data_IF_042382895748
#
_entry.id   IF_042382895748
#
_cell.length_a   1.000
_cell.length_b   1.000
_cell.length_c   1.000
_cell.angle_alpha   90.00
_cell.angle_beta   90.00
_cell.angle_gamma   90.00
#
_symmetry.space_group_name_H-M   'P 1'
#
loop_
_entity.id
_entity.type
_entity.pdbx_description
1 polymer ?
#
# COMPACT_ATOMS: atom_id res chain seq x y z
N UNK A 1 8.01 -13.67 -12.95
CA UNK A 1 7.76 -13.42 -11.62
C UNK A 1 7.38 -11.68 -11.69
N UNK A 2 6.34 -11.40 -11.75
CA UNK A 2 5.92 -9.96 -11.82
C UNK A 2 6.22 -8.76 -10.83
N UNK A 3 6.88 -8.13 -10.39
CA UNK A 3 6.77 -7.20 -8.87
C UNK A 3 5.81 -6.12 -9.64
N UNK A 4 5.46 -5.16 -8.64
CA UNK A 4 4.86 -4.54 -9.16
C UNK A 4 5.60 -3.08 -9.12
N UNK A 5 5.60 -2.38 -9.99
CA UNK A 5 6.16 -0.98 -10.66
C UNK A 5 6.17 -0.07 -9.35
N UNK A 6 7.02 0.41 -8.91
CA UNK A 6 7.08 1.81 -7.90
C UNK A 6 5.49 2.82 -8.46
N UNK A 7 5.49 3.56 -9.38
CA UNK A 7 4.69 4.28 -9.81
C UNK A 7 2.97 3.54 -9.93
N UNK A 8 3.07 1.65 -10.56
CA UNK A 8 1.57 1.48 -10.11
C UNK A 8 1.30 1.58 -8.46
N UNK A 9 2.52 0.94 -7.51
CA UNK A 9 1.84 0.66 -5.95
C UNK A 9 1.44 2.83 -5.94
N UNK A 10 1.92 3.49 -6.23
CA UNK A 10 1.69 4.92 -6.00
C UNK A 10 0.31 5.18 -5.92
N UNK A 11 -0.14 4.82 -7.31
CA UNK A 11 -1.31 5.14 -7.73
C UNK A 11 -2.56 4.19 -7.23
N UNK A 12 -2.19 3.36 -6.49
CA UNK A 12 -3.32 2.23 -5.85
C UNK A 12 -3.14 2.93 -4.45
N UNK A 13 -2.17 3.02 -3.66
CA UNK A 13 -2.12 3.12 -2.58
C UNK A 13 -2.02 4.43 -1.60
N UNK A 14 -1.66 5.56 -2.79
CA UNK A 14 -0.92 6.99 -2.11
C UNK A 14 -2.46 7.24 -0.84
N UNK A 15 -1.83 7.02 0.43
CA UNK A 15 -3.11 7.91 1.35
C UNK A 15 -3.48 9.37 1.79
N UNK A 16 -4.51 9.87 1.40
CA UNK A 16 -5.17 11.34 1.60
C UNK A 16 -4.95 11.83 3.36
N UNK A 17 -4.07 12.56 3.15
CA UNK A 17 -3.60 13.29 4.76
C UNK A 17 -4.67 14.68 4.87
N UNK A 18 -5.77 14.26 4.25
CA UNK A 18 -7.10 15.76 4.46
C UNK A 18 -7.66 14.46 5.22
N UNK A 19 -7.95 13.20 4.83
CA UNK A 19 -9.20 12.33 6.07
C UNK A 19 -8.72 12.44 7.22
N UNK A 20 -10.29 12.70 7.97
CA UNK A 20 -10.08 12.26 9.55
C UNK A 20 -9.75 10.34 9.87
N UNK A 21 -8.73 9.76 8.88
CA UNK A 21 -9.04 8.29 8.58
C UNK A 21 -6.90 8.17 9.19
N UNK A 22 -6.92 7.27 9.88
CA UNK A 22 -5.52 6.68 9.99
C UNK A 22 -4.94 6.04 9.03
N UNK A 23 -3.65 6.44 8.79
CA UNK A 23 -2.90 6.50 7.36
C UNK A 23 -2.68 4.94 7.06
N UNK A 24 -2.43 3.91 8.23
CA UNK A 24 -2.69 3.13 8.26
C UNK A 24 -3.91 2.64 7.57
N UNK A 25 -4.69 2.33 7.91
CA UNK A 25 -6.19 2.12 7.40
C UNK A 25 -6.62 2.37 6.27
N UNK A 26 -6.19 3.50 6.07
CA UNK A 26 -5.98 4.18 4.62
C UNK A 26 -5.45 2.86 3.40
N UNK A 27 -4.28 2.45 3.98
CA UNK A 27 -3.40 2.06 3.15
C UNK A 27 -3.76 0.82 3.03
N UNK A 28 -4.48 -0.20 3.71
CA UNK A 28 -4.79 -1.30 3.97
C UNK A 28 -6.42 -1.81 3.32
N UNK A 29 -7.21 -0.34 3.32
CA UNK A 29 -8.31 -0.71 2.32
C UNK A 29 -7.75 -0.27 0.91
N UNK A 30 -6.88 0.62 0.77
CA UNK A 30 -6.52 0.81 -0.62
C UNK A 30 -5.61 -0.74 -0.96
N UNK A 31 -4.84 -1.08 -0.39
CA UNK A 31 -4.52 -2.76 -0.41
C UNK A 31 -5.80 -3.64 -0.91
N UNK A 32 -6.37 -3.88 0.21
CA UNK A 32 -7.52 -4.72 0.08
C UNK A 32 -8.59 -4.68 -1.36
N UNK A 33 -9.22 -3.38 -1.64
CA UNK A 33 -9.65 -2.99 -2.47
C UNK A 33 -9.09 -3.37 -3.97
N UNK A 34 -7.97 -3.23 -3.88
CA UNK A 34 -6.88 -3.44 -5.08
C UNK A 34 -7.10 -4.42 -4.92
N UNK A 35 -6.79 -5.86 -4.09
CA UNK A 35 -6.68 -7.22 -4.41
C UNK A 35 -7.89 -7.58 -4.83
N UNK A 36 -9.20 -7.36 -4.16
CA UNK A 36 -10.84 -7.89 -4.50
C UNK A 36 -10.45 -7.28 -6.48
N UNK A 37 -10.49 -6.17 -6.44
CA UNK A 37 -10.43 -5.66 -7.78
C UNK A 37 -9.84 -6.26 -9.21
N UNK A 38 -8.10 -7.59 -8.27
CA UNK A 38 -7.75 -7.90 -9.08
C UNK A 38 -6.69 -7.37 -9.39
N UNK A 39 -6.21 -5.54 -9.03
CA UNK A 39 -4.95 -4.76 -9.50
C UNK A 39 -3.91 -5.37 -9.02
N UNK A 40 -3.78 -6.10 -7.79
CA UNK A 40 -2.99 -6.58 -6.88
C UNK A 40 -3.25 -8.12 -7.07
N UNK A 41 -2.61 -8.71 -8.41
CA UNK A 41 -2.90 -10.51 -8.79
C UNK A 41 -2.67 -11.20 -7.64
N UNK A 42 -2.98 -12.20 -7.10
CA UNK A 42 -2.44 -13.30 -6.37
C UNK A 42 -0.87 -13.41 -6.63
N UNK A 43 0.28 -13.60 -5.62
CA UNK A 43 1.47 -13.83 -5.75
C UNK A 43 2.33 -12.92 -6.63
N UNK A 44 1.52 -11.97 -6.55
CA UNK A 44 2.25 -10.42 -7.00
C UNK A 44 3.09 -10.17 -6.07
N UNK A 45 4.39 -9.86 -6.59
CA UNK A 45 5.60 -9.33 -5.29
C UNK A 45 5.33 -7.99 -5.36
N UNK A 46 5.04 -7.88 -3.87
CA UNK A 46 4.62 -6.25 -3.11
C UNK A 46 6.39 -5.59 -3.36
N UNK A 47 6.64 -4.16 -3.12
CA UNK A 47 7.83 -3.64 -2.66
C UNK A 47 7.92 -4.22 -1.10
N UNK A 48 8.98 -3.94 -0.22
CA UNK A 48 9.20 -3.82 0.41
C UNK A 48 8.51 -3.01 1.34
N UNK A 49 8.42 -3.29 3.04
CA UNK A 49 7.83 -2.43 3.74
C UNK A 49 8.62 -1.41 4.14
N UNK A 50 10.14 -1.19 3.28
CA UNK A 50 10.77 0.11 3.41
C UNK A 50 10.77 0.89 2.26
N UNK A 51 10.30 0.06 1.20
CA UNK A 51 10.35 0.16 -0.02
C UNK A 51 9.04 1.25 -0.20
N UNK A 52 8.05 0.44 0.22
CA UNK A 52 6.64 1.27 0.34
C UNK A 52 6.73 2.42 1.57
N UNK A 53 7.59 2.46 2.48
CA UNK A 53 7.32 3.25 3.14
C UNK A 53 8.19 4.62 2.38
N UNK A 54 9.27 4.29 1.77
CA UNK A 54 9.98 5.47 1.01
C UNK A 54 8.70 6.26 0.11
N UNK A 55 8.21 5.34 -1.00
CA UNK A 55 7.38 5.67 -1.83
C UNK A 55 6.28 6.33 -1.93
N UNK A 56 5.45 5.86 -0.99
CA UNK A 56 4.14 6.42 0.33
C UNK A 56 4.32 7.82 1.26
N UNK A 57 6.00 8.13 0.91
CA UNK A 57 6.70 9.06 2.30
C UNK A 57 5.57 8.82 3.85
N UNK A 58 6.09 7.65 4.66
CA UNK A 58 4.96 7.48 5.37
C UNK A 58 5.93 6.76 6.28
N UNK A 59 5.44 6.56 7.86
CA UNK A 59 6.88 6.10 8.47
C UNK A 59 6.39 4.57 8.49
N UNK A 60 7.96 3.60 8.58
CA UNK A 60 7.76 2.24 8.04
C UNK A 60 6.78 1.43 9.11
N UNK A 61 6.25 1.86 10.31
CA UNK A 61 5.37 1.23 11.26
C UNK A 61 4.23 1.71 10.78
N UNK A 62 3.71 2.63 9.77
CA UNK A 62 2.24 3.01 9.17
C UNK A 62 2.13 1.54 8.26
N UNK A 63 3.15 1.64 7.38
CA UNK A 63 3.34 0.35 6.61
C UNK A 63 2.99 -1.05 7.28
N UNK A 64 3.87 -1.43 8.52
CA UNK A 64 3.58 -2.27 9.05
C UNK A 64 1.91 -2.53 9.82
N UNK A 65 2.15 -1.62 10.10
CA UNK A 65 0.03 -1.67 10.79
C UNK A 65 -0.75 -1.81 9.81
N UNK A 66 -0.51 -1.18 8.35
CA UNK A 66 -1.62 -1.75 7.04
C UNK A 66 -1.70 -2.88 7.06
N UNK A 67 -0.24 -3.22 7.12
CA UNK A 67 -0.09 -5.01 6.63
C UNK A 67 -0.74 -5.92 7.47
N UNK A 68 -0.36 -5.65 8.87
CA UNK A 68 -0.61 -6.51 10.35
C UNK A 68 -2.22 -6.58 10.55
N UNK A 69 -3.10 -6.01 9.88
CA UNK A 69 -4.60 -5.86 10.19
C UNK A 69 -5.44 -6.98 9.32
#
# INVERSE_FOLDING_TARGET
MRVISDLFLVSLVQPDRALNVPLYRQIYDAMRLAILDGRIARGAKLPSSRDMATLLQVSRNTILNAVDQ
#
